data_IF_413498249342
#
_entry.id   IF_413498249342
#
_cell.length_a   1.000
_cell.length_b   1.000
_cell.length_c   1.000
_cell.angle_alpha   90.00
_cell.angle_beta   90.00
_cell.angle_gamma   90.00
#
_symmetry.space_group_name_H-M   'P 1'
#
loop_
_entity.id
_entity.type
_entity.pdbx_description
1 polymer ?
#
# COMPACT_ATOMS: atom_id res chain seq x y z
N UNK A 1 -25.51 1.34 -11.97
CA UNK A 1 -23.99 1.51 -12.57
C UNK A 1 -22.44 1.41 -11.81
N UNK A 2 -21.91 0.46 -11.38
CA UNK A 2 -21.24 0.50 -11.17
C UNK A 2 -19.72 0.66 -11.79
N UNK A 3 -19.77 2.05 -11.80
CA UNK A 3 -18.71 2.55 -12.24
C UNK A 3 -17.38 1.90 -11.94
N UNK A 4 -17.22 1.17 -12.65
CA UNK A 4 -15.42 0.96 -12.40
C UNK A 4 -14.92 1.99 -13.17
N UNK A 5 -14.79 2.22 -12.03
CA UNK A 5 -13.40 3.48 -12.33
C UNK A 5 -11.55 2.88 -12.36
N UNK A 6 -11.39 2.49 -13.75
CA UNK A 6 -10.77 1.46 -14.38
C UNK A 6 -9.12 2.95 -14.30
N UNK A 7 -9.15 3.03 -13.10
CA UNK A 7 -7.25 3.34 -12.95
C UNK A 7 -6.60 3.07 -14.05
N UNK A 8 -6.36 4.15 -15.56
CA UNK A 8 -5.98 4.11 -16.58
C UNK A 8 -4.62 4.69 -16.08
N UNK A 9 -3.55 4.69 -15.34
CA UNK A 9 -2.40 5.18 -15.90
C UNK A 9 -1.60 4.15 -16.26
N UNK A 10 -0.53 4.94 -17.08
CA UNK A 10 0.86 4.49 -17.71
C UNK A 10 1.68 3.35 -16.61
N UNK A 11 2.46 2.60 -17.27
CA UNK A 11 3.07 2.37 -16.11
C UNK A 11 4.39 3.06 -15.98
N UNK A 12 4.54 4.03 -16.78
CA UNK A 12 5.62 5.08 -16.65
C UNK A 12 4.84 6.59 -15.14
N UNK A 13 3.69 6.40 -15.67
CA UNK A 13 3.29 7.35 -14.92
C UNK A 13 3.23 7.00 -13.03
N UNK A 14 2.89 5.92 -13.14
CA UNK A 14 2.99 5.00 -12.17
C UNK A 14 4.44 4.86 -11.27
N UNK A 15 5.36 5.18 -12.46
CA UNK A 15 6.76 4.94 -11.45
C UNK A 15 7.12 6.42 -11.24
N UNK A 16 6.76 7.52 -12.05
CA UNK A 16 6.63 9.46 -11.81
C UNK A 16 6.09 9.14 -10.62
N UNK A 17 5.03 8.71 -10.21
CA UNK A 17 4.36 9.05 -8.82
C UNK A 17 5.51 8.43 -7.72
N UNK A 18 5.77 6.69 -7.71
CA UNK A 18 6.17 6.25 -6.92
C UNK A 18 7.59 7.08 -6.51
N UNK A 19 8.06 7.35 -7.58
CA UNK A 19 9.47 8.14 -7.69
C UNK A 19 9.43 9.62 -6.93
N UNK A 20 8.48 10.09 -7.29
CA UNK A 20 8.05 11.58 -6.10
C UNK A 20 8.16 11.43 -4.59
N UNK A 21 7.18 10.04 -4.50
CA UNK A 21 7.24 10.15 -3.49
C UNK A 21 8.44 9.42 -2.40
N UNK A 22 8.57 8.62 -2.80
CA UNK A 22 10.48 8.28 -2.81
C UNK A 22 11.15 9.33 -2.14
N UNK A 23 11.18 10.27 -3.40
CA UNK A 23 12.28 11.82 -2.84
C UNK A 23 11.61 11.98 -1.71
N UNK A 24 10.43 11.94 -1.22
CA UNK A 24 10.02 12.67 0.08
C UNK A 24 10.28 12.16 0.96
N UNK A 25 10.42 10.97 1.05
CA UNK A 25 11.35 10.56 2.10
C UNK A 25 12.76 10.71 2.92
N UNK A 26 13.07 11.13 3.51
CA UNK A 26 14.47 11.73 4.14
C UNK A 26 15.23 10.29 4.55
N UNK A 27 15.86 9.94 3.26
CA UNK A 27 16.59 8.74 3.46
C UNK A 27 17.97 9.43 3.86
N UNK A 28 18.63 10.19 4.17
CA UNK A 28 19.64 10.82 4.14
C UNK A 28 19.84 10.89 6.10
N UNK A 29 18.92 10.92 6.34
CA UNK A 29 19.02 10.83 7.96
C UNK A 29 19.43 9.82 8.90
N UNK A 30 19.80 9.26 9.68
CA UNK A 30 20.72 8.15 10.30
C UNK A 30 19.41 7.97 11.57
N UNK A 31 20.19 6.52 12.31
CA UNK A 31 19.29 5.67 13.41
C UNK A 31 17.97 5.49 13.10
N UNK A 32 16.83 5.62 14.25
CA UNK A 32 15.36 5.45 14.01
C UNK A 32 14.50 6.06 12.71
N UNK A 33 15.46 7.12 12.46
CA UNK A 33 14.80 8.36 11.62
C UNK A 33 14.64 7.74 10.02
N UNK A 34 16.47 7.30 9.66
CA UNK A 34 16.30 6.40 8.59
C UNK A 34 15.16 5.50 8.36
N UNK A 35 15.61 3.93 9.46
CA UNK A 35 14.59 3.01 9.84
C UNK A 35 12.86 3.65 9.46
N UNK A 36 12.89 4.51 9.54
CA UNK A 36 11.12 4.74 9.74
C UNK A 36 10.94 5.28 8.16
N UNK A 37 12.00 6.17 7.35
CA UNK A 37 11.67 6.71 6.34
C UNK A 37 12.14 6.13 5.12
N UNK A 38 12.82 4.48 5.14
CA UNK A 38 13.31 3.42 4.41
C UNK A 38 12.15 2.77 4.59
N UNK A 39 11.59 2.41 5.83
CA UNK A 39 10.38 1.64 5.61
C UNK A 39 8.63 2.49 4.61
N UNK A 40 9.12 3.71 5.42
CA UNK A 40 7.74 4.07 3.87
C UNK A 40 8.12 3.97 3.05
N UNK A 41 9.12 4.68 2.48
CA UNK A 41 9.65 4.46 0.97
C UNK A 41 9.08 2.49 0.33
N UNK A 42 10.29 2.12 1.53
CA UNK A 42 9.71 0.40 0.83
C UNK A 42 8.00 0.20 0.69
N UNK A 43 7.41 1.03 1.86
CA UNK A 43 5.82 0.48 1.37
C UNK A 43 5.02 1.24 0.26
N UNK A 44 5.85 2.08 -0.20
CA UNK A 44 5.70 2.92 -1.38
C UNK A 44 6.35 2.17 -2.63
N UNK A 45 7.41 1.56 -2.74
CA UNK A 45 7.34 0.54 -3.96
C UNK A 45 6.65 -0.70 -3.95
N UNK A 46 6.66 -1.07 -2.62
CA UNK A 46 5.88 -2.27 -2.73
C UNK A 46 4.10 -2.36 -3.35
N UNK A 47 3.50 -1.13 -2.51
CA UNK A 47 2.29 -1.02 -3.23
C UNK A 47 2.15 -0.60 -4.86
N UNK A 48 3.27 0.54 -5.34
CA UNK A 48 3.30 0.34 -6.36
C UNK A 48 3.77 -0.77 -7.51
N UNK A 49 4.30 -1.55 -7.43
CA UNK A 49 4.78 -2.90 -7.68
C UNK A 49 3.56 -3.37 -8.22
N UNK A 50 2.68 -3.96 -6.69
CA UNK A 50 1.74 -4.78 -6.80
C UNK A 50 0.78 -4.06 -7.71
N UNK A 51 0.40 -3.01 -7.83
CA UNK A 51 -0.66 -1.95 -8.62
C UNK A 51 -0.27 -2.45 -9.61
N UNK A 52 1.39 -2.10 -10.46
CA UNK A 52 1.47 -2.56 -11.46
C UNK A 52 1.51 -3.72 -11.96
N UNK A 53 1.42 -5.26 -11.21
CA UNK A 53 1.34 -6.20 -12.19
C UNK A 53 -0.21 -7.03 -11.44
N UNK A 54 -1.13 -6.37 -10.47
CA UNK A 54 -1.85 -7.05 -10.49
C UNK A 54 -3.32 -6.02 -10.76
N UNK A 55 -3.18 -4.94 -11.30
CA UNK A 55 -3.53 -4.00 -11.27
C UNK A 55 -4.50 -3.68 -9.78
N UNK A 56 -5.63 -2.16 -10.21
CA UNK A 56 -6.06 -1.87 -8.87
C UNK A 56 -7.16 -2.85 -8.15
N UNK A 57 -7.97 -3.02 -8.73
CA UNK A 57 -8.99 -4.20 -8.83
C UNK A 57 -8.81 -5.85 -7.85
N UNK A 58 -7.46 -5.88 -8.13
CA UNK A 58 -7.01 -7.04 -7.95
C UNK A 58 -7.02 -6.67 -6.25
N UNK A 59 -6.10 -5.95 -6.33
CA UNK A 59 -5.41 -4.75 -5.13
C UNK A 59 -6.40 -4.87 -3.96
N UNK A 60 -7.61 -4.20 -4.31
CA UNK A 60 -8.91 -3.85 -3.12
C UNK A 60 -9.49 -5.29 -2.81
N UNK A 61 -9.25 -6.31 -3.51
CA UNK A 61 -9.96 -7.46 -3.45
C UNK A 61 -8.55 -8.10 -2.12
N UNK A 62 -7.26 -8.10 -2.20
CA UNK A 62 -6.37 -8.67 -1.32
C UNK A 62 -6.47 -7.85 -0.05
N UNK A 63 -6.91 -6.76 0.06
CA UNK A 63 -6.89 -5.46 0.84
C UNK A 63 -7.98 -6.13 1.49
N UNK A 64 -8.99 -6.49 1.11
CA UNK A 64 -10.54 -6.68 2.11
C UNK A 64 -10.28 -8.01 2.55
N UNK A 65 -9.45 -9.34 1.89
CA UNK A 65 -9.21 -10.20 2.51
C UNK A 65 -7.72 -10.05 4.09
N UNK A 66 -7.17 -9.48 3.87
CA UNK A 66 -5.96 -8.70 4.89
C UNK A 66 -7.39 -8.61 6.17
N UNK A 67 -8.43 -7.84 5.88
CA UNK A 67 -9.44 -7.25 6.82
C UNK A 67 -9.79 -8.31 7.53
N UNK A 68 -10.47 -9.41 6.61
CA UNK A 68 -11.60 -10.07 7.02
C UNK A 68 -10.45 -11.34 8.19
N UNK A 69 -8.95 -11.59 7.59
CA UNK A 69 -8.40 -12.45 8.55
C UNK A 69 -7.62 -11.98 9.83
N UNK A 70 -7.74 -10.59 9.96
CA UNK A 70 -7.46 -9.61 11.09
C UNK A 70 -9.01 -9.56 12.33
N UNK A 71 -9.74 -9.69 11.18
CA UNK A 71 -10.94 -9.80 12.05
C UNK A 71 -11.22 -10.83 12.90
N UNK A 72 -10.45 -10.95 14.47
CA UNK A 72 -11.29 -11.98 15.26
C UNK A 72 -12.05 -11.17 15.97
N UNK A 73 -13.69 -11.64 16.23
CA UNK A 73 -14.46 -11.04 16.16
C UNK A 73 -14.54 -10.70 18.02
N UNK A 74 -14.27 -9.20 17.75
CA UNK A 74 -14.48 -8.60 19.63
C UNK A 74 -15.54 -8.96 20.34
N UNK A 75 -16.45 -9.87 19.39
CA UNK A 75 -17.52 -10.68 20.58
C UNK A 75 -17.19 -11.92 21.23
N UNK A 76 -15.78 -12.14 21.17
CA UNK A 76 -15.20 -13.43 22.00
C UNK A 76 -14.58 -13.20 23.06
N UNK A 77 -13.84 -11.94 23.30
CA UNK A 77 -13.67 -11.64 24.55
C UNK A 77 -14.16 -10.93 25.51
N UNK A 78 -15.43 -10.77 25.50
CA UNK A 78 -16.73 -10.04 26.70
C UNK A 78 -17.31 -11.60 27.21
N UNK A 79 -16.83 -12.51 26.84
CA UNK A 79 -17.68 -13.73 27.57
C UNK A 79 -16.53 -14.34 28.30
N UNK A 80 -15.76 -13.71 29.49
CA UNK A 80 -14.90 -14.38 30.47
C UNK A 80 -15.47 -13.14 31.56
#
# INVERSE_FOLDING_TARGET
>A
MDQEMTFSLSYEQLTRFAERRIRECNLDSQGAIYLCESAKAGAVLIFWHELAINGYASMRGRLRKRKIKHAKPVAEAVAA
#
